data_IF_654500644259
#
_entry.id   IF_654500644259
#
_cell.length_a   1.000
_cell.length_b   1.000
_cell.length_c   1.000
_cell.angle_alpha   90.00
_cell.angle_beta   90.00
_cell.angle_gamma   90.00
#
_symmetry.space_group_name_H-M   'P 1'
#
loop_
_entity.id
_entity.type
_entity.pdbx_description
1 polymer ?
#
# COMPACT_ATOMS: atom_id res chain seq x y z
N UNK A 1 -6.55 -26.69 0.01
CA UNK A 1 -7.54 -25.75 0.16
C UNK A 1 -6.27 -24.83 0.75
N UNK A 2 -5.57 -24.63 1.29
CA UNK A 2 -4.59 -23.85 1.85
C UNK A 2 -4.18 -22.62 0.10
N UNK A 3 -3.13 -23.55 -0.74
CA UNK A 3 -3.32 -23.26 -2.10
C UNK A 3 -3.84 -22.41 -2.95
N UNK A 4 -5.23 -22.86 -2.65
CA UNK A 4 -6.64 -22.06 -2.90
C UNK A 4 -7.05 -20.33 -3.13
N UNK A 5 -6.74 -20.70 -1.31
CA UNK A 5 -6.74 -19.58 -0.41
C UNK A 5 -5.41 -18.81 -0.83
N UNK A 6 -4.45 -19.10 -0.96
CA UNK A 6 -3.25 -17.84 -1.01
C UNK A 6 -3.34 -17.66 -2.81
N UNK A 7 -3.92 -18.22 -3.89
CA UNK A 7 -4.27 -17.75 -4.93
C UNK A 7 -5.31 -17.06 -5.19
N UNK A 8 -6.40 -17.22 -4.11
CA UNK A 8 -7.58 -16.67 -4.15
C UNK A 8 -6.75 -14.91 -3.45
N UNK A 9 -6.29 -15.09 -2.98
CA UNK A 9 -5.68 -13.79 -1.77
C UNK A 9 -4.89 -12.66 -2.89
N UNK A 10 -4.00 -13.81 -3.98
CA UNK A 10 -3.05 -12.75 -4.49
C UNK A 10 -4.33 -12.41 -5.67
N UNK A 11 -5.16 -13.16 -6.30
CA UNK A 11 -6.00 -12.78 -7.60
C UNK A 11 -6.55 -11.49 -6.65
N UNK A 12 -7.21 -11.28 -5.41
CA UNK A 12 -7.57 -10.38 -5.19
C UNK A 12 -7.19 -9.03 -4.72
N UNK A 13 -5.59 -9.12 -4.44
CA UNK A 13 -4.46 -7.91 -4.37
C UNK A 13 -4.28 -7.32 -5.94
N UNK A 14 -4.15 -8.27 -7.11
CA UNK A 14 -3.92 -8.15 -8.36
C UNK A 14 -5.12 -7.48 -8.59
N UNK A 15 -6.43 -8.27 -8.55
CA UNK A 15 -7.74 -7.40 -9.08
C UNK A 15 -7.67 -5.98 -8.44
N UNK A 16 -7.67 -5.85 -6.65
CA UNK A 16 -7.35 -4.75 -6.68
C UNK A 16 -6.95 -3.60 -6.76
N UNK A 17 -5.59 -3.50 -7.12
CA UNK A 17 -4.42 -2.84 -7.63
C UNK A 17 -4.56 -2.41 -8.74
N UNK A 18 -4.77 -3.24 -9.95
CA UNK A 18 -4.97 -2.45 -10.89
C UNK A 18 -6.85 -2.56 -11.25
N UNK A 19 -7.74 -2.51 -10.69
CA UNK A 19 -9.04 -1.34 -10.78
C UNK A 19 -9.39 -0.73 -9.82
N UNK A 20 -8.54 -0.54 -8.62
CA UNK A 20 -8.85 0.80 -8.29
C UNK A 20 -7.69 1.86 -8.69
N UNK A 21 -6.46 1.23 -8.45
CA UNK A 21 -5.20 1.78 -9.36
C UNK A 21 -6.12 2.82 -10.44
N UNK A 22 -6.81 2.01 -11.74
CA UNK A 22 -7.34 2.50 -12.69
C UNK A 22 -8.36 3.65 -12.26
N UNK A 23 -9.45 3.20 -11.37
CA UNK A 23 -10.15 4.35 -10.75
C UNK A 23 -9.51 5.80 -10.38
N UNK A 24 -8.51 5.59 -9.91
CA UNK A 24 -7.75 6.61 -8.73
C UNK A 24 -6.95 7.88 -10.17
N UNK A 25 -6.71 7.10 -10.93
CA UNK A 25 -6.51 8.21 -12.51
C UNK A 25 -7.55 8.61 -12.90
N UNK A 26 -8.26 7.71 -13.75
CA UNK A 26 -9.81 7.76 -14.59
C UNK A 26 -10.30 8.77 -13.89
N UNK A 27 -10.76 8.80 -12.22
CA UNK A 27 -12.10 9.41 -12.05
C UNK A 27 -11.61 10.58 -11.18
N UNK A 28 -10.36 10.82 -10.34
CA UNK A 28 -9.89 11.47 -9.58
C UNK A 28 -8.72 12.31 -10.16
N UNK A 29 -7.56 11.88 -11.04
CA UNK A 29 -6.87 12.26 -11.53
C UNK A 29 -5.78 12.36 -10.51
N UNK A 30 -5.70 11.44 -9.60
CA UNK A 30 -4.60 10.81 -8.91
C UNK A 30 -3.49 9.62 -9.01
N UNK A 31 -2.45 9.93 -9.94
CA UNK A 31 -1.40 9.08 -10.66
C UNK A 31 -0.64 8.49 -9.19
N UNK A 32 -0.34 9.35 -8.27
CA UNK A 32 0.45 8.76 -7.13
C UNK A 32 -0.20 7.42 -6.44
N UNK A 33 -1.68 7.58 -6.28
CA UNK A 33 -2.07 6.94 -5.96
C UNK A 33 -2.60 5.77 -6.82
N UNK A 34 -2.38 5.99 -8.31
CA UNK A 34 -3.46 5.20 -9.40
C UNK A 34 -1.79 4.58 -9.56
N UNK A 35 -0.33 4.80 -9.63
CA UNK A 35 0.40 3.85 -10.47
C UNK A 35 0.67 2.87 -9.35
N UNK A 36 1.14 3.66 -7.96
CA UNK A 36 1.32 2.53 -6.70
C UNK A 36 0.22 1.13 -6.59
N UNK A 37 -0.89 1.62 -6.73
CA UNK A 37 -1.67 0.67 -6.94
C UNK A 37 -1.36 -0.57 -7.80
N UNK A 38 -1.07 -0.06 -8.93
CA UNK A 38 -0.36 -0.82 -10.10
C UNK A 38 0.72 -1.79 -10.06
N UNK A 39 1.49 -0.69 -9.45
CA UNK A 39 3.01 -1.30 -8.69
C UNK A 39 2.71 -2.27 -7.96
N UNK A 40 2.04 -2.02 -6.58
CA UNK A 40 1.50 -3.46 -6.10
C UNK A 40 0.90 -4.59 -7.01
N UNK A 41 -0.12 -4.32 -7.55
CA UNK A 41 -0.28 -5.66 -8.66
C UNK A 41 0.57 -6.23 -9.25
N UNK A 42 1.18 -5.21 -10.16
CA UNK A 42 2.75 -5.79 -10.80
C UNK A 42 3.37 -6.89 -9.92
N UNK A 43 3.81 -6.56 -8.71
CA UNK A 43 4.63 -7.15 -7.51
C UNK A 43 3.78 -8.42 -7.34
N UNK A 44 2.64 -8.31 -7.16
CA UNK A 44 1.70 -9.54 -6.98
C UNK A 44 1.34 -10.51 -8.22
N UNK A 45 1.20 -9.96 -9.50
CA UNK A 45 1.29 -10.62 -10.70
C UNK A 45 2.66 -11.41 -11.21
N UNK A 46 3.71 -10.81 -10.58
CA UNK A 46 5.18 -11.47 -11.17
C UNK A 46 5.35 -12.49 -9.83
N UNK A 47 4.87 -12.43 -8.77
CA UNK A 47 5.32 -13.06 -7.09
C UNK A 47 4.16 -14.61 -7.97
N UNK A 48 2.84 -14.33 -8.07
CA UNK A 48 2.58 -15.60 -8.56
C UNK A 48 2.73 -16.31 -9.90
N UNK A 49 2.82 -15.66 -11.31
CA UNK A 49 3.90 -16.38 -12.49
C UNK A 49 5.18 -16.96 -11.58
N UNK A 50 5.49 -16.36 -10.86
CA UNK A 50 7.13 -16.59 -10.50
C UNK A 50 6.35 -18.24 -9.70
N UNK A 51 5.34 -18.21 -8.78
CA UNK A 51 5.15 -19.41 -8.15
C UNK A 51 4.57 -20.73 -8.62
N UNK A 52 3.57 -20.21 -9.51
CA UNK A 52 3.10 -20.71 -10.72
C UNK A 52 3.85 -22.25 -11.47
N UNK A 53 4.80 -21.23 -12.02
CA UNK A 53 5.78 -21.79 -12.55
C UNK A 53 7.14 -22.68 -11.98
N UNK A 54 6.96 -22.39 -11.05
CA UNK A 54 8.18 -22.96 -10.17
C UNK A 54 9.34 -22.93 -10.76
N UNK A 55 9.48 -21.41 -11.15
CA UNK A 55 10.56 -20.81 -11.50
C UNK A 55 11.70 -20.78 -9.96
N UNK A 56 13.59 -21.03 -10.32
CA UNK A 56 14.18 -20.43 -9.21
C UNK A 56 14.44 -19.35 -8.33
N UNK A 57 14.59 -19.08 -7.70
CA UNK A 57 15.29 -17.57 -7.20
C UNK A 57 15.97 -16.79 -7.87
N UNK A 58 16.71 -17.15 -8.91
CA UNK A 58 17.35 -16.30 -10.33
C UNK A 58 16.81 -15.74 -11.24
N UNK A 59 15.38 -16.15 -11.35
CA UNK A 59 14.29 -15.78 -12.63
C UNK A 59 13.84 -14.52 -12.84
N UNK A 60 14.23 -13.95 -13.22
CA UNK A 60 13.45 -12.58 -13.62
C UNK A 60 12.21 -12.00 -13.14
N UNK A 61 11.25 -12.96 -12.87
CA UNK A 61 9.56 -12.78 -12.65
C UNK A 61 9.98 -12.22 -10.80
N UNK A 62 11.32 -13.57 -10.19
CA UNK A 62 11.36 -13.62 -8.34
C UNK A 62 11.76 -11.91 -8.45
N UNK A 63 13.21 -11.55 -9.41
CA UNK A 63 13.95 -10.17 -8.98
C UNK A 63 12.87 -9.31 -9.04
N UNK A 64 11.37 -8.88 -10.52
CA UNK A 64 10.71 -7.99 -10.27
C UNK A 64 9.80 -7.82 -9.24
N UNK A 65 8.73 -8.86 -8.55
CA UNK A 65 8.19 -9.17 -7.72
C UNK A 65 8.97 -8.55 -6.45
N UNK A 66 10.31 -8.79 -5.98
CA UNK A 66 11.04 -8.56 -4.74
C UNK A 66 11.36 -6.91 -5.00
N UNK A 67 11.67 -6.36 -6.13
CA UNK A 67 11.89 -4.72 -6.46
C UNK A 67 10.66 -3.87 -6.39
N UNK A 68 9.30 -4.65 -7.05
CA UNK A 68 8.38 -3.99 -6.55
C UNK A 68 7.69 -3.78 -5.58
N UNK A 69 8.25 -5.02 -4.65
CA UNK A 69 7.98 -4.65 -3.10
C UNK A 69 8.57 -4.21 -2.09
N UNK A 70 9.87 -3.76 -2.58
CA UNK A 70 10.85 -2.91 -1.64
C UNK A 70 10.60 -1.73 -2.14
N UNK A 71 10.05 -1.25 -3.39
CA UNK A 71 9.57 -0.12 -3.74
C UNK A 71 8.31 0.53 -3.16
N UNK A 72 7.61 -0.53 -2.97
CA UNK A 72 6.53 -0.30 -2.51
C UNK A 72 6.29 -0.01 -0.95
N UNK A 73 7.18 -0.90 -0.20
CA UNK A 73 7.34 -0.33 1.56
C UNK A 73 8.51 0.28 1.66
N UNK A 74 9.54 0.94 1.04
CA UNK A 74 10.26 2.20 0.74
C UNK A 74 9.15 3.33 1.03
N UNK A 75 8.81 3.07 -0.45
CA UNK A 75 8.48 4.78 -0.83
C UNK A 75 6.93 4.88 -1.29
N UNK A 76 6.90 3.64 -1.82
CA UNK A 76 5.45 3.21 -2.33
C UNK A 76 4.15 3.27 -1.86
N UNK A 77 3.74 2.69 -1.00
CA UNK A 77 2.54 2.46 0.20
C UNK A 77 2.92 3.32 1.21
N UNK A 78 4.36 4.27 1.55
CA UNK A 78 4.23 5.35 2.14
C UNK A 78 4.47 6.82 2.04
N UNK A 79 5.57 7.24 1.13
CA UNK A 79 5.56 8.75 0.79
C UNK A 79 4.63 8.91 -0.77
N UNK A 80 4.28 7.99 -1.77
CA UNK A 80 3.46 8.01 -2.54
C UNK A 80 1.90 8.23 -2.05
N UNK A 81 1.62 7.28 -1.08
CA UNK A 81 0.68 7.13 -0.20
C UNK A 81 0.10 8.51 0.45
N UNK A 82 1.00 8.76 1.45
CA UNK A 82 0.72 10.13 2.31
C UNK A 82 0.72 11.08 1.11
N UNK A 83 1.55 11.61 -0.04
CA UNK A 83 1.20 12.78 -0.96
C UNK A 83 -0.55 12.20 -1.68
N UNK A 84 -0.65 11.12 -2.03
CA UNK A 84 -1.68 10.71 -2.84
C UNK A 84 -3.09 11.22 -1.99
N UNK A 85 -3.06 10.98 -0.61
CA UNK A 85 -4.30 10.95 0.45
C UNK A 85 -4.49 12.54 0.55
N UNK A 86 -2.69 13.49 0.54
CA UNK A 86 -2.74 14.59 0.93
C UNK A 86 -3.77 15.66 0.07
N UNK A 87 -4.07 15.12 -1.55
CA UNK A 87 -5.34 15.17 -1.95
C UNK A 87 -6.21 15.42 -1.47
N UNK A 88 -6.74 15.03 -0.60
CA UNK A 88 -8.17 15.18 -0.15
C UNK A 88 -8.41 15.42 1.15
N UNK A 89 -7.20 15.31 1.61
CA UNK A 89 -6.99 15.73 3.52
C UNK A 89 -6.71 17.25 3.42
N UNK A 90 -5.79 17.83 2.87
CA UNK A 90 -5.38 19.10 2.77
C UNK A 90 -5.54 19.29 1.13
N UNK A 91 -5.94 19.06 0.28
CA UNK A 91 -6.22 19.89 -1.04
C UNK A 91 -4.96 20.13 -1.67
N UNK A 92 -3.85 19.13 -1.38
CA UNK A 92 -2.43 19.37 -2.09
C UNK A 92 -2.45 18.97 -3.47
N UNK A 93 -2.23 19.25 -4.02
CA UNK A 93 -1.96 19.06 -6.11
C UNK A 93 -0.53 19.45 -6.68
N UNK A 94 0.33 18.18 -5.89
CA UNK A 94 1.46 17.80 -6.53
C UNK A 94 1.34 18.48 -7.98
N UNK A 95 2.95 18.48 -8.46
CA UNK A 95 3.37 19.20 -10.06
C UNK A 95 3.88 18.01 -10.44
N UNK A 96 3.37 17.68 -12.15
CA UNK A 96 4.04 16.57 -12.62
C UNK A 96 5.34 16.46 -12.00
N UNK A 97 6.16 17.23 -11.91
CA UNK A 97 7.77 17.36 -11.64
C UNK A 97 7.98 16.64 -10.03
N UNK A 98 7.16 16.63 -9.14
CA UNK A 98 7.49 16.20 -7.92
C UNK A 98 6.41 14.61 -8.11
N UNK A 99 5.58 14.54 -9.26
CA UNK A 99 5.07 13.20 -9.14
C UNK A 99 5.98 12.30 -9.55
N UNK A 100 7.03 12.45 -10.82
CA UNK A 100 8.03 11.95 -11.64
C UNK A 100 9.18 11.58 -10.82
N UNK A 101 9.46 12.61 -10.08
CA UNK A 101 10.83 13.24 -8.89
C UNK A 101 10.79 11.52 -7.83
N UNK A 102 9.30 11.18 -6.88
CA UNK A 102 8.78 10.66 -6.19
C UNK A 102 8.66 9.22 -6.79
N UNK A 103 8.37 8.89 -7.78
CA UNK A 103 8.59 7.74 -8.70
C UNK A 103 9.92 7.74 -8.52
N UNK A 104 10.45 8.25 -9.15
CA UNK A 104 12.11 8.46 -9.34
C UNK A 104 12.83 7.97 -8.41
N UNK A 105 13.00 8.53 -7.33
CA UNK A 105 13.57 8.02 -5.70
C UNK A 105 12.74 6.61 -5.06
N UNK A 106 11.29 6.45 -5.51
CA UNK A 106 11.11 4.75 -5.10
C UNK A 106 11.38 4.22 -6.28
N UNK A 107 11.76 4.10 -6.86
CA UNK A 107 12.65 2.86 -8.27
C UNK A 107 13.94 2.99 -7.79
N UNK A 108 14.91 3.97 -7.66
CA UNK A 108 16.00 4.29 -6.68
C UNK A 108 16.14 3.38 -5.62
N UNK A 109 15.26 3.50 -4.64
CA UNK A 109 15.04 2.79 -3.20
C UNK A 109 15.06 1.16 -3.23
N UNK A 110 13.76 0.56 -4.17
CA UNK A 110 13.82 -0.57 -4.84
C UNK A 110 14.84 -0.94 -5.34
N UNK A 111 15.21 -0.44 -6.40
CA UNK A 111 16.79 -1.25 -6.91
C UNK A 111 17.58 -1.06 -5.95
N UNK A 112 18.09 -0.88 -4.84
CA UNK A 112 19.23 -0.74 -3.62
C UNK A 112 18.65 -1.63 -2.43
N UNK A 113 17.32 -1.88 -2.22
CA UNK A 113 17.12 -2.24 -1.17
C UNK A 113 16.39 -3.88 -1.30
N UNK A 114 16.04 -3.98 -2.42
CA UNK A 114 15.90 -5.46 -2.68
C UNK A 114 16.93 -6.27 -2.76
N UNK A 115 18.19 -5.79 -2.92
CA UNK A 115 19.24 -6.92 -2.66
C UNK A 115 19.56 -7.46 -1.19
N UNK A 116 18.53 -6.79 -0.53
CA UNK A 116 19.05 -7.44 1.08
C UNK A 116 17.75 -8.42 1.06
N UNK A 117 16.87 -8.16 0.77
CA UNK A 117 15.61 -9.63 0.86
C UNK A 117 16.04 -11.02 0.90
N UNK A 118 15.98 -11.39 1.97
CA UNK A 118 15.94 -12.75 2.35
C UNK A 118 17.23 -12.94 3.30
N UNK A 119 18.13 -11.50 3.27
CA UNK A 119 19.41 -12.15 4.15
C UNK A 119 19.05 -11.94 5.34
N UNK A 120 19.79 -12.55 6.02
CA UNK A 120 19.82 -13.14 7.29
C UNK A 120 19.67 -11.71 8.61
N UNK A 121 18.92 -11.02 9.14
CA UNK A 121 18.99 -10.36 9.78
C UNK A 121 20.27 -10.63 11.31
N UNK A 122 20.09 -11.40 11.30
CA UNK A 122 21.01 -11.88 12.97
C UNK A 122 22.83 -11.80 12.41
N UNK A 123 23.03 -11.74 10.96
CA UNK A 123 24.60 -11.81 10.39
C UNK A 123 24.91 -10.63 9.68
N UNK A 124 24.03 -10.30 8.98
CA UNK A 124 24.24 -9.01 8.07
C UNK A 124 23.85 -8.12 8.66
N UNK A 125 24.36 -7.26 9.01
CA UNK A 125 23.99 -6.02 9.74
C UNK A 125 23.36 -4.92 9.04
N UNK A 126 23.73 -4.87 7.58
CA UNK A 126 22.64 -3.89 6.85
C UNK A 126 21.85 -4.31 6.63
N UNK A 127 21.23 -5.72 6.22
CA UNK A 127 19.63 -6.31 6.37
C UNK A 127 18.88 -6.21 6.90
N UNK A 128 19.48 -5.90 8.62
CA UNK A 128 18.61 -5.35 10.02
C UNK A 128 18.15 -3.99 9.61
N UNK A 129 19.38 -3.12 9.88
CA UNK A 129 19.15 -1.40 9.10
C UNK A 129 17.95 -1.31 8.43
N UNK A 130 17.62 -2.23 6.64
CA UNK A 130 16.98 -2.17 6.12
C UNK A 130 15.38 -2.36 6.51
N UNK A 131 15.23 -3.30 7.26
CA UNK A 131 14.02 -4.08 7.80
C UNK A 131 13.88 -2.80 9.02
N UNK A 132 14.56 -2.16 10.03
CA UNK A 132 14.56 -0.94 10.51
C UNK A 132 13.78 -0.03 9.90
N UNK A 133 14.16 -0.03 8.92
CA UNK A 133 14.05 1.33 7.70
C UNK A 133 12.28 1.24 7.47
N UNK A 134 12.18 -0.29 6.78
CA UNK A 134 10.65 -0.24 6.43
C UNK A 134 9.46 -0.31 7.32
N UNK A 135 10.11 -1.02 8.81
CA UNK A 135 9.04 -0.36 9.57
C UNK A 135 8.38 0.69 10.10
N UNK A 136 9.98 1.86 10.30
CA UNK A 136 10.15 3.08 10.64
C UNK A 136 8.88 3.64 9.99
N UNK A 137 9.37 3.34 8.29
CA UNK A 137 8.26 4.00 7.48
C UNK A 137 6.64 4.15 7.63
N UNK A 138 6.79 2.85 7.72
CA UNK A 138 5.35 2.26 7.98
C UNK A 138 4.71 2.29 8.92
N UNK A 139 5.14 2.65 10.31
CA UNK A 139 4.65 2.88 11.23
C UNK A 139 4.33 4.54 11.33
N UNK A 140 5.33 5.54 10.61
CA UNK A 140 4.84 6.68 10.15
C UNK A 140 3.81 7.35 9.52
N UNK A 141 3.84 6.54 8.31
CA UNK A 141 2.65 6.31 7.19
C UNK A 141 1.43 6.08 7.95
N UNK A 142 0.91 5.07 9.33
CA UNK A 142 -0.03 4.55 9.83
C UNK A 142 -0.46 5.36 11.11
N UNK A 143 0.45 6.58 11.51
CA UNK A 143 0.47 7.77 12.41
C UNK A 143 -0.49 8.37 11.14
N UNK A 144 0.12 9.01 10.04
CA UNK A 144 -0.80 9.57 9.19
C UNK A 144 -2.19 9.42 8.73
N UNK A 145 -2.57 7.52 8.26
CA UNK A 145 -3.31 7.07 8.26
C UNK A 145 -4.56 6.95 9.22
N UNK A 146 -3.85 6.83 10.83
CA UNK A 146 -4.71 7.60 11.68
C UNK A 146 -5.18 8.96 11.51
N UNK A 147 -4.56 9.82 11.32
CA UNK A 147 -5.03 11.23 11.23
C UNK A 147 -6.39 11.45 9.91
N UNK A 148 -5.87 10.52 8.60
CA UNK A 148 -7.15 10.26 7.42
C UNK A 148 -8.39 9.68 8.11
N UNK A 149 -7.96 8.53 9.20
CA UNK A 149 -9.33 8.09 9.68
C UNK A 149 -9.89 8.83 10.50
N UNK A 150 -9.50 10.02 11.10
CA UNK A 150 -10.29 11.12 11.95
C UNK A 150 -10.79 12.04 11.08
N UNK A 151 -9.94 12.17 9.84
CA UNK A 151 -10.77 13.09 8.73
C UNK A 151 -12.20 12.42 8.53
N UNK A 152 -11.97 10.82 7.88
CA UNK A 152 -13.19 10.64 7.98
C UNK A 152 -14.40 10.17 8.54
N UNK A 153 -14.04 10.22 10.06
CA UNK A 153 -14.90 10.03 11.05
C UNK A 153 -15.32 11.03 11.51
N UNK A 154 -14.88 12.30 11.18
CA UNK A 154 -14.82 14.28 10.83
C UNK A 154 -16.21 14.42 10.26
N UNK A 155 -15.66 13.52 8.59
CA UNK A 155 -16.75 13.98 7.63
C UNK A 155 -18.13 12.99 7.77
N UNK A 156 -17.99 12.22 8.62
CA UNK A 156 -19.35 11.77 9.06
C UNK A 156 -19.43 10.41 8.32
N UNK A 157 -18.16 9.90 7.38
CA UNK A 157 -18.02 8.44 6.78
C UNK A 157 -17.04 7.85 8.11
N UNK A 158 -18.44 7.59 8.91
CA UNK A 158 -17.92 6.48 10.28
C UNK A 158 -17.01 5.45 9.73
N UNK A 159 -18.10 4.74 8.65
CA UNK A 159 -17.65 3.09 8.36
C UNK A 159 -16.45 2.22 7.70
N UNK A 160 -16.24 3.70 6.40
CA UNK A 160 -14.87 3.84 6.00
C UNK A 160 -13.50 4.01 7.17
N UNK A 161 -13.67 5.12 7.77
CA UNK A 161 -13.23 5.36 8.72
C UNK A 161 -12.48 3.85 9.70
N UNK A 162 -13.55 3.28 10.19
CA UNK A 162 -13.03 2.20 11.05
C UNK A 162 -12.51 0.86 10.39
N UNK A 163 -12.81 0.78 9.33
CA UNK A 163 -12.18 -0.11 7.99
C UNK A 163 -11.08 -0.10 7.68
N UNK A 164 -10.97 1.51 7.72
CA UNK A 164 -9.50 2.34 7.31
C UNK A 164 -8.71 2.00 8.45
N UNK A 165 -8.56 1.82 9.78
CA UNK A 165 -8.03 1.70 11.01
C UNK A 165 -7.98 0.29 11.30
N UNK A 166 -8.66 -0.59 11.26
CA UNK A 166 -8.52 -2.00 11.08
C UNK A 166 -7.57 -2.48 10.05
N UNK A 167 -7.82 -2.22 8.49
CA UNK A 167 -6.70 -2.69 7.63
C UNK A 167 -4.96 -2.07 8.11
N UNK A 168 -5.11 -0.67 8.08
CA UNK A 168 -3.59 -0.37 8.62
C UNK A 168 -3.28 -0.78 9.55
N UNK A 169 -3.62 -1.37 10.81
CA UNK A 169 -3.24 -2.06 11.97
C UNK A 169 -3.36 -4.00 11.72
N UNK A 170 -3.62 -4.22 10.63
CA UNK A 170 -3.65 -5.40 10.32
C UNK A 170 -2.35 -5.72 9.08
N UNK A 171 -2.03 -4.54 8.15
CA UNK A 171 -1.20 -4.53 7.51
C UNK A 171 0.12 -3.82 8.11
N UNK A 172 0.11 -3.44 9.54
CA UNK A 172 1.75 -3.14 10.51
C UNK A 172 1.89 -3.97 10.76
N UNK A 173 0.72 -5.12 11.37
CA UNK A 173 1.31 -6.14 12.35
C UNK A 173 1.93 -7.00 11.36
N UNK A 174 1.07 -7.57 10.02
CA UNK A 174 2.20 -8.21 8.78
C UNK A 174 3.54 -7.50 8.36
N UNK A 175 3.80 -6.30 8.14
CA UNK A 175 4.80 -5.48 7.84
C UNK A 175 6.10 -5.95 9.26
N UNK A 176 5.60 -5.94 10.61
CA UNK A 176 6.27 -6.05 11.45
C UNK A 176 6.80 -7.51 11.48
N UNK A 177 5.78 -8.39 10.94
CA UNK A 177 6.01 -9.68 11.24
C UNK A 177 7.15 -10.61 9.96
N UNK A 178 6.72 -9.84 8.47
CA UNK A 178 7.36 -10.11 7.84
C UNK A 178 9.16 -9.39 7.50
N UNK A 179 9.24 -8.20 8.52
CA UNK A 179 10.37 -7.56 8.06
C UNK A 179 11.25 -8.33 9.84
N UNK A 180 10.90 -8.83 10.97
CA UNK A 180 11.51 -9.47 11.66
C UNK A 180 11.47 -10.72 12.20
N UNK A 181 10.27 -11.25 11.57
CA UNK A 181 10.37 -12.94 12.26
C UNK A 181 10.70 -13.64 11.31
N UNK A 182 11.35 -14.27 10.73
CA UNK A 182 12.00 -15.12 9.92
C UNK A 182 10.86 -16.58 9.63
N UNK A 183 10.45 -16.81 9.21
CA UNK A 183 9.11 -17.55 9.13
C UNK A 183 10.23 -18.98 9.03
N UNK A 184 10.44 -20.00 9.92
CA UNK A 184 10.97 -21.18 9.78
C UNK A 184 10.93 -21.69 8.52
N UNK A 185 11.50 -22.58 7.60
CA UNK A 185 11.15 -22.99 6.60
C UNK A 185 10.06 -24.36 6.61
N UNK A 186 8.61 -24.58 6.99
CA UNK A 186 7.87 -25.10 7.09
C UNK A 186 7.17 -24.65 5.86
N UNK A 187 6.65 -25.11 4.49
CA UNK A 187 6.12 -24.94 3.70
C UNK A 187 4.66 -24.36 4.02
N UNK A 188 3.55 -24.86 5.30
CA UNK A 188 2.77 -24.85 5.73
C UNK A 188 2.15 -23.70 6.41
N UNK A 189 3.64 -22.97 7.53
CA UNK A 189 3.72 -21.90 8.03
C UNK A 189 3.49 -20.80 6.84
N UNK A 190 4.27 -20.58 5.94
CA UNK A 190 4.72 -19.43 4.79
C UNK A 190 3.41 -19.46 3.96
N UNK A 191 2.26 -20.24 3.53
CA UNK A 191 1.75 -20.16 2.99
C UNK A 191 0.33 -19.55 3.66
N UNK A 192 0.16 -19.85 4.84
CA UNK A 192 -0.67 -18.62 5.72
C UNK A 192 -0.60 -17.79 5.93
N UNK A 193 0.97 -17.30 6.28
CA UNK A 193 1.33 -16.30 6.37
C UNK A 193 1.38 -15.25 5.30
N UNK A 194 1.89 -16.22 3.67
CA UNK A 194 1.98 -14.46 2.28
C UNK A 194 -0.26 -14.90 1.80
N UNK A 195 -0.74 -15.29 2.10
CA UNK A 195 -2.36 -15.60 2.41
C UNK A 195 -2.91 -14.56 3.00
N UNK A 196 -2.86 -14.50 4.06
CA UNK A 196 -2.60 -13.73 5.22
C UNK A 196 -2.16 -11.82 4.35
N UNK A 197 -1.22 -11.64 4.00
CA UNK A 197 -0.71 -10.53 4.02
C UNK A 197 -0.88 -10.23 1.95
N UNK A 198 -1.18 -11.30 1.38
CA UNK A 198 -1.50 -10.76 0.11
C UNK A 198 -3.16 -10.62 0.27
N UNK A 199 -4.13 -11.05 1.09
CA UNK A 199 -5.59 -10.41 1.44
C UNK A 199 -5.59 -9.07 2.01
N UNK A 200 -4.37 -9.07 3.12
CA UNK A 200 -5.06 -7.55 3.96
C UNK A 200 -4.61 -7.12 2.69
N UNK A 201 -3.05 -7.09 1.86
CA UNK A 201 -2.76 -5.59 1.26
C UNK A 201 -4.21 -5.41 0.03
N UNK A 202 -4.29 -6.54 -0.41
CA UNK A 202 -5.68 -6.18 -1.35
C UNK A 202 -6.90 -5.31 -0.67
N UNK A 203 -7.31 -5.94 0.40
CA UNK A 203 -8.55 -5.22 1.42
C UNK A 203 -7.89 -3.69 1.38
N UNK A 204 -6.58 -3.40 1.85
CA UNK A 204 -6.37 -2.26 2.24
C UNK A 204 -6.44 -1.63 1.13
N UNK A 205 -6.22 -1.57 -0.58
CA UNK A 205 -5.95 -1.20 -1.47
C UNK A 205 -7.71 -0.89 -1.82
N UNK A 206 -8.34 -1.94 -1.17
CA UNK A 206 -9.97 -1.65 -1.76
C UNK A 206 -10.73 -0.15 -0.84
N UNK A 207 -9.64 -0.74 0.90
CA UNK A 207 -10.84 0.55 1.74
C UNK A 207 -9.79 1.48 1.26
N UNK A 208 -8.61 1.47 1.42
CA UNK A 208 -7.99 3.22 1.17
C UNK A 208 -8.82 3.83 -0.68
N UNK A 209 -8.85 2.92 -1.20
CA UNK A 209 -9.68 3.73 -2.53
C UNK A 209 -11.71 4.22 -2.02
N UNK A 210 -12.63 3.29 -1.07
CA UNK A 210 -13.49 3.40 -0.32
C UNK A 210 -13.53 4.99 0.38
N UNK A 211 -12.16 4.82 1.06
CA UNK A 211 -12.18 6.00 2.04
C UNK A 211 -11.88 7.09 1.25
N UNK A 212 -10.94 7.05 0.89
CA UNK A 212 -10.65 8.28 -0.44
C UNK A 212 -11.77 8.65 -0.80
N UNK A 213 -12.84 8.08 -1.73
CA UNK A 213 -13.75 8.62 -2.37
C UNK A 213 -14.76 9.30 -1.40
N UNK A 214 -14.61 8.49 0.03
CA UNK A 214 -15.87 9.24 0.87
C UNK A 214 -15.42 10.41 1.63
N UNK A 215 -13.80 10.85 1.08
CA UNK A 215 -13.49 12.46 1.73
C UNK A 215 -13.74 13.54 0.70
N UNK A 216 -13.53 12.65 -0.32
CA UNK A 216 -13.23 13.51 -1.76
C UNK A 216 -14.81 13.79 -2.21
N UNK A 217 -15.70 13.15 -2.05
CA UNK A 217 -16.81 13.38 -2.40
C UNK A 217 -17.62 14.67 -1.56
N UNK A 218 -17.36 14.23 0.18
CA UNK A 218 -17.35 15.25 1.17
C UNK A 218 -17.39 16.47 0.87
N UNK A 219 -15.31 16.43 0.34
CA UNK A 219 -15.26 17.69 0.12
C UNK A 219 -15.55 18.64 -0.90
N UNK A 220 -16.25 17.86 -2.20
CA UNK A 220 -16.91 18.60 -3.39
C UNK A 220 -18.24 19.34 -3.14
N UNK A 221 -18.89 17.97 -1.92
CA UNK A 221 -20.22 18.81 -1.31
C UNK A 221 -20.19 19.93 -0.24
N UNK A 222 -18.77 20.05 -0.11
CA UNK A 222 -18.74 21.52 0.60
C UNK A 222 -18.50 22.43 -0.16
N UNK A 223 -17.08 22.09 -1.50
CA UNK A 223 -17.02 23.37 -2.19
C UNK A 223 -18.37 23.79 -2.99
N UNK A 224 -19.25 22.96 -3.15
CA UNK A 224 -20.37 23.48 -4.02
C UNK A 224 -21.71 23.98 -3.01
N UNK A 225 -21.31 23.99 -1.82
CA UNK A 225 -22.72 25.01 -0.82
C UNK A 225 -21.98 25.51 0.16
N UNK A 226 -21.07 26.85 -0.39
CA UNK A 226 -20.27 27.87 0.82
C UNK A 226 -21.00 28.38 1.96
N UNK A 227 -22.48 28.68 1.85
CA UNK A 227 -23.26 28.89 2.63
C UNK A 227 -23.51 28.39 4.08
N UNK A 228 -22.84 27.01 3.61
CA UNK A 228 -23.06 25.98 5.25
C UNK A 228 -21.93 26.10 5.76
N UNK A 229 -20.84 26.59 5.15
CA UNK A 229 -19.35 26.60 6.10
C UNK A 229 -19.55 27.97 6.55
N UNK A 230 -20.27 29.27 6.53
CA UNK A 230 -20.04 30.49 6.96
C UNK A 230 -21.17 30.60 8.05
N UNK A 231 -22.45 29.62 8.59
CA UNK A 231 -22.99 29.94 9.83
C UNK A 231 -23.93 30.81 9.55
N UNK A 232 -24.50 31.33 8.07
CA UNK A 232 -25.54 32.47 8.25
C UNK A 232 -26.51 31.67 8.53
N UNK A 233 -27.88 32.41 9.79
CA UNK A 233 -28.60 32.17 9.77
C UNK A 233 -29.82 32.57 8.67
N UNK A 234 -31.08 31.73 8.06
CA UNK A 234 -32.04 32.29 7.29
C UNK A 234 -32.40 32.88 7.65
#
# INVERSE_FOLDING_TARGET
MREALFLLADLWMIFAGYFYGWKFIRRYGNYLLGLEWMVVATSGSNFLLWSLSGAKSDSVLYDLAYFFDAFSRSVGITLILVMGLMKVTHRYKPSVGVDVGVFGVAIVAGLFLRQFHGADLHTGGIAFWVAVFYIVVNLLTAVFLGYFAKRLWDAGAKWPAIWTGLVTAAATIIAITYDFFPLPFDDANRTIFYTAALATWGTQGFVYFRAYRALHDHNAASDANPARATGAPA
#
